data_IF_813834319238
#
_entry.id   IF_813834319238
#
_cell.length_a   1.000
_cell.length_b   1.000
_cell.length_c   1.000
_cell.angle_alpha   90.00
_cell.angle_beta   90.00
_cell.angle_gamma   90.00
#
_symmetry.space_group_name_H-M   'P 1'
#
loop_
_entity.id
_entity.type
_entity.pdbx_description
1 polymer ?
#
# COMPACT_ATOMS: atom_id res chain seq x y z
N UNK A 1 6.29 6.68 3.13
CA UNK A 1 7.42 5.54 3.56
C UNK A 1 6.48 4.87 4.89
N UNK A 2 6.10 5.46 6.50
CA UNK A 2 5.37 4.83 7.65
C UNK A 2 4.11 3.70 7.36
N UNK A 3 3.06 4.91 6.39
CA UNK A 3 1.84 4.42 5.96
C UNK A 3 1.61 3.30 5.10
N UNK A 4 2.86 2.89 4.08
CA UNK A 4 2.66 2.22 3.52
C UNK A 4 3.86 0.88 4.18
N UNK A 5 4.24 1.23 5.65
CA UNK A 5 4.90 0.13 6.12
C UNK A 5 4.06 -0.51 6.81
N UNK A 6 3.03 0.16 7.30
CA UNK A 6 2.26 -0.24 8.09
C UNK A 6 0.71 -1.09 7.87
N UNK A 7 0.89 -0.74 5.96
CA UNK A 7 0.17 -1.72 5.47
C UNK A 7 0.84 -2.73 4.86
N UNK A 8 1.93 -3.02 5.31
CA UNK A 8 2.88 -4.48 5.03
C UNK A 8 2.45 -5.04 6.20
N UNK A 9 2.89 -4.23 7.70
CA UNK A 9 2.57 -5.11 8.81
C UNK A 9 2.20 -4.20 10.07
N UNK A 10 1.23 -4.33 10.55
CA UNK A 10 0.41 -3.65 11.43
C UNK A 10 1.31 -3.84 12.91
N UNK A 11 2.40 -3.24 13.00
CA UNK A 11 3.33 -3.00 14.17
C UNK A 11 3.57 -1.52 13.90
N UNK A 12 3.41 -0.51 15.03
CA UNK A 12 4.18 0.98 14.36
C UNK A 12 5.57 0.84 15.01
N UNK A 13 5.85 0.40 15.75
CA UNK A 13 7.27 0.44 16.74
C UNK A 13 8.13 -0.29 15.93
N UNK A 14 8.10 -1.52 15.09
CA UNK A 14 8.65 -2.43 14.30
C UNK A 14 8.55 -1.62 12.91
N UNK A 15 7.55 -0.83 12.51
CA UNK A 15 7.63 -0.05 11.47
C UNK A 15 8.10 1.33 11.35
N UNK A 16 8.49 1.57 12.34
CA UNK A 16 9.61 3.07 13.04
C UNK A 16 10.99 2.39 13.03
N UNK A 17 11.12 1.34 13.50
CA UNK A 17 12.74 0.72 13.47
C UNK A 17 13.11 0.40 11.99
N UNK A 18 12.01 -0.01 11.21
CA UNK A 18 12.92 -0.29 9.53
C UNK A 18 13.43 0.90 9.81
N UNK A 19 12.37 1.68 9.51
CA UNK A 19 12.43 2.74 8.97
C UNK A 19 13.42 3.53 9.29
N UNK A 20 14.01 3.73 10.81
CA UNK A 20 15.17 3.98 11.56
C UNK A 20 16.21 3.74 10.73
N UNK A 21 16.25 2.45 10.71
CA UNK A 21 17.74 1.29 9.98
C UNK A 21 17.94 1.76 8.55
N UNK A 22 16.71 2.15 7.89
CA UNK A 22 16.60 2.79 6.19
C UNK A 22 17.59 3.97 6.77
N UNK A 23 17.17 5.01 7.32
CA UNK A 23 17.81 6.27 7.45
C UNK A 23 19.18 6.21 7.97
N UNK A 24 19.47 5.03 8.85
CA UNK A 24 20.77 4.73 9.63
C UNK A 24 21.50 4.28 8.29
N UNK A 25 21.31 3.49 7.39
CA UNK A 25 21.76 2.53 6.53
C UNK A 25 22.21 3.81 5.51
N UNK A 26 21.23 4.41 5.07
CA UNK A 26 21.24 5.97 4.06
C UNK A 26 22.83 6.98 4.43
N UNK A 27 22.61 7.17 5.72
CA UNK A 27 23.24 8.19 6.21
C UNK A 27 24.55 7.62 6.35
N UNK A 28 25.14 6.33 6.76
CA UNK A 28 25.86 5.57 6.65
C UNK A 28 26.95 5.55 5.34
N UNK A 29 26.38 5.09 4.25
CA UNK A 29 26.41 5.30 2.87
C UNK A 29 26.37 6.33 2.07
N UNK A 30 26.03 7.48 2.56
CA UNK A 30 26.34 9.03 1.66
C UNK A 30 26.98 9.04 0.82
N UNK A 31 28.32 9.18 0.98
CA UNK A 31 29.40 9.03 0.15
C UNK A 31 29.64 7.99 -0.60
N UNK A 32 28.66 7.11 -0.89
CA UNK A 32 28.39 5.84 -2.02
C UNK A 32 26.79 6.02 -3.06
N UNK A 33 26.10 6.90 -2.23
CA UNK A 33 25.01 6.85 -3.16
C UNK A 33 24.78 7.50 -4.39
N UNK A 34 24.68 6.79 -5.53
CA UNK A 34 24.84 6.71 -6.58
C UNK A 34 23.29 7.91 -7.32
N UNK A 35 23.70 8.56 -8.39
CA UNK A 35 21.81 9.49 -8.91
C UNK A 35 21.29 8.15 -8.72
N UNK A 36 19.71 8.83 -7.83
CA UNK A 36 18.65 7.81 -7.89
C UNK A 36 17.87 9.08 -8.78
N UNK A 37 17.16 8.61 -9.27
CA UNK A 37 15.92 9.10 -10.43
C UNK A 37 14.81 9.49 -10.03
N UNK A 38 14.39 8.58 -8.73
CA UNK A 38 13.07 8.62 -7.29
C UNK A 38 13.35 8.64 -6.39
N UNK A 39 13.65 9.16 -5.33
CA UNK A 39 13.95 8.74 -4.47
C UNK A 39 12.45 8.36 -3.62
N UNK A 40 11.49 8.67 -3.65
CA UNK A 40 10.30 8.42 -2.88
C UNK A 40 10.26 6.55 -3.81
N UNK A 41 10.47 6.27 -4.42
CA UNK A 41 10.41 5.03 -4.92
C UNK A 41 11.51 4.13 -4.55
N UNK A 42 13.03 4.33 -4.16
CA UNK A 42 13.66 4.16 -3.36
C UNK A 42 13.66 4.10 -2.02
N UNK A 43 13.00 4.89 -1.26
CA UNK A 43 12.66 4.71 -0.01
C UNK A 43 11.47 3.76 0.21
N UNK A 44 10.40 4.01 -0.52
CA UNK A 44 9.20 2.98 -0.39
C UNK A 44 9.80 0.88 -0.48
N UNK A 45 10.23 0.94 -1.14
CA UNK A 45 11.15 -0.23 -1.90
C UNK A 45 12.73 -0.44 -0.49
N UNK A 46 12.95 0.33 -0.05
CA UNK A 46 14.19 0.05 1.17
C UNK A 46 13.56 -0.28 2.71
N UNK A 47 12.49 0.75 2.49
CA UNK A 47 11.19 0.04 4.22
C UNK A 47 10.67 -1.33 3.54
N UNK A 48 10.39 -1.73 2.51
CA UNK A 48 9.54 -3.24 2.13
C UNK A 48 10.46 -4.28 1.84
N UNK A 49 11.62 -3.74 1.35
CA UNK A 49 12.63 -4.63 1.62
C UNK A 49 13.16 -4.75 2.77
N UNK A 50 13.43 -3.83 4.15
CA UNK A 50 13.81 -4.18 5.31
C UNK A 50 12.59 -5.16 5.86
N UNK A 51 11.30 -4.35 5.86
CA UNK A 51 10.43 -5.14 6.48
C UNK A 51 10.14 -6.77 6.30
N UNK A 52 10.17 -6.79 4.50
CA UNK A 52 10.72 -8.27 4.38
C UNK A 52 11.81 -9.23 5.01
N UNK A 53 12.75 -8.61 4.98
CA UNK A 53 14.14 -9.40 5.31
C UNK A 53 14.08 -9.83 7.52
N UNK A 54 13.61 -8.51 7.87
CA UNK A 54 13.05 -8.93 9.80
C UNK A 54 12.16 -9.62 9.83
N UNK A 55 11.05 -9.59 9.34
CA UNK A 55 10.10 -11.15 8.88
C UNK A 55 10.92 -12.66 8.70
N UNK A 56 11.21 -12.59 7.17
CA UNK A 56 11.83 -13.42 7.10
C UNK A 56 12.99 -14.39 7.92
N UNK A 57 13.73 -13.43 8.46
CA UNK A 57 14.80 -13.55 9.87
C UNK A 57 14.16 -14.07 10.74
N UNK A 58 12.77 -13.42 11.52
CA UNK A 58 12.07 -13.69 12.76
C UNK A 58 11.67 -15.57 12.38
N UNK A 59 11.21 -15.86 11.17
CA UNK A 59 10.40 -17.09 10.77
C UNK A 59 11.91 -17.97 10.33
N UNK A 60 12.98 -18.16 10.62
CA UNK A 60 13.66 -18.98 10.29
C UNK A 60 13.89 -19.68 11.60
N UNK A 61 13.02 -19.66 12.56
CA UNK A 61 13.10 -20.69 13.95
C UNK A 61 11.22 -21.45 13.38
N UNK A 62 10.72 -20.91 12.35
CA UNK A 62 9.59 -22.18 12.09
C UNK A 62 9.97 -22.14 10.42
N UNK A 63 10.35 -23.57 10.55
CA UNK A 63 10.94 -24.10 8.78
C UNK A 63 9.49 -24.00 8.10
N UNK A 64 8.52 -23.88 8.36
CA UNK A 64 7.53 -24.39 7.85
C UNK A 64 6.42 -23.43 7.16
N UNK A 65 6.68 -22.13 6.02
CA UNK A 65 5.51 -21.24 5.26
C UNK A 65 6.17 -19.97 5.27
N UNK A 66 7.12 -20.30 3.55
CA UNK A 66 7.54 -18.50 3.07
C UNK A 66 6.01 -17.83 3.19
N UNK A 67 5.19 -17.14 4.06
CA UNK A 67 4.08 -16.34 3.55
C UNK A 67 4.71 -14.87 3.88
N UNK A 68 5.02 -14.34 2.40
CA UNK A 68 5.30 -12.62 2.53
C UNK A 68 4.08 -12.04 3.07
N UNK A 69 4.99 -10.92 3.95
CA UNK A 69 3.60 -9.96 4.48
C UNK A 69 2.84 -9.88 3.52
N UNK A 70 1.53 -10.12 4.42
CA UNK A 70 0.59 -10.19 3.49
C UNK A 70 -0.13 -8.41 3.89
N UNK A 71 -0.64 -7.94 2.82
CA UNK A 71 -0.93 -6.72 2.74
C UNK A 71 -2.22 -6.46 3.05
N UNK A 72 -1.77 -6.14 4.32
CA UNK A 72 -2.67 -6.14 5.45
C UNK A 72 -3.47 -4.35 5.23
N UNK A 73 -4.76 -4.92 5.33
CA UNK A 73 -5.38 -3.65 5.31
C UNK A 73 -5.63 -3.31 6.87
N UNK A 74 -4.75 -2.57 7.35
CA UNK A 74 -4.68 -1.67 8.33
C UNK A 74 -5.74 -1.11 8.50
N UNK A 75 -6.43 -1.62 8.98
CA UNK A 75 -7.94 -1.04 9.96
C UNK A 75 -7.46 -0.96 11.63
N UNK A 76 -7.06 -0.23 12.41
CA UNK A 76 -6.98 0.04 13.26
C UNK A 76 -6.88 1.16 14.28
N UNK A 77 -6.53 2.23 13.53
CA UNK A 77 -6.32 3.47 14.38
C UNK A 77 -6.73 4.81 13.91
N UNK A 78 -7.07 5.09 12.35
CA UNK A 78 -7.46 6.03 12.09
C UNK A 78 -9.32 5.64 11.94
N UNK A 79 -9.23 4.03 11.82
CA UNK A 79 -10.90 3.89 11.58
C UNK A 79 -11.52 3.35 12.51
N UNK A 80 -11.23 3.37 14.18
CA UNK A 80 -12.00 3.54 15.00
C UNK A 80 -12.81 5.44 15.17
N UNK A 81 -12.02 5.84 14.74
CA UNK A 81 -12.58 7.66 14.18
C UNK A 81 -13.60 7.16 13.40
N UNK A 82 -12.84 7.00 12.02
CA UNK A 82 -14.33 6.35 10.83
C UNK A 82 -15.26 6.19 11.25
N UNK A 83 -15.52 5.14 12.05
CA UNK A 83 -16.79 4.61 12.59
C UNK A 83 -17.97 5.86 13.75
N UNK A 84 -16.64 6.53 14.21
CA UNK A 84 -17.65 7.63 15.16
C UNK A 84 -17.86 8.87 14.65
N UNK A 85 -17.50 9.55 13.31
CA UNK A 85 -17.36 10.45 12.51
C UNK A 85 -18.04 10.81 11.56
N UNK A 86 -19.31 10.33 11.39
CA UNK A 86 -20.30 10.48 10.50
C UNK A 86 -20.44 10.53 9.23
N UNK A 87 -18.96 9.30 8.39
CA UNK A 87 -18.96 9.23 6.68
C UNK A 87 -20.10 9.18 5.85
N UNK A 88 -20.45 9.10 5.01
CA UNK A 88 -21.42 9.09 4.43
C UNK A 88 -21.55 7.56 3.55
N UNK A 89 -22.71 7.24 3.14
CA UNK A 89 -22.89 5.91 2.71
C UNK A 89 -21.96 5.62 1.44
N UNK A 90 -21.29 6.52 1.07
CA UNK A 90 -20.29 6.48 0.05
C UNK A 90 -19.24 5.79 0.27
N UNK A 91 -18.81 6.06 1.59
CA UNK A 91 -17.39 6.09 1.89
C UNK A 91 -17.61 4.73 2.53
N UNK A 92 -18.10 4.25 3.20
CA UNK A 92 -18.25 2.97 3.48
C UNK A 92 -18.95 1.95 2.57
N UNK A 93 -19.28 2.19 1.59
CA UNK A 93 -19.49 1.21 0.42
C UNK A 93 -18.20 1.40 -0.49
N UNK A 94 -17.35 2.45 -0.63
CA UNK A 94 -15.92 2.23 -1.05
C UNK A 94 -15.03 1.20 -0.34
N UNK A 95 -14.80 1.66 0.87
CA UNK A 95 -14.46 0.80 2.08
C UNK A 95 -14.85 -0.57 1.81
N UNK A 96 -15.80 -1.02 1.78
CA UNK A 96 -15.73 -2.63 1.82
C UNK A 96 -15.86 -2.81 0.45
N UNK A 97 -15.82 -2.10 -0.70
CA UNK A 97 -15.44 -2.48 -1.93
C UNK A 97 -13.61 -2.97 -2.09
N UNK A 98 -12.78 -2.27 -1.34
CA UNK A 98 -11.33 -2.37 -0.74
C UNK A 98 -11.13 -3.41 -0.41
N UNK A 99 -11.91 -4.07 0.78
CA UNK A 99 -11.40 -5.38 1.51
C UNK A 99 -12.03 -6.06 1.01
N UNK A 100 -12.68 -6.32 -0.66
CA UNK A 100 -13.12 -7.70 -1.13
C UNK A 100 -11.82 -7.31 -2.13
N UNK A 101 -11.14 -6.51 -2.73
CA UNK A 101 -9.73 -6.65 -3.36
C UNK A 101 -8.91 -7.76 -3.36
N UNK A 102 -7.44 -8.58 -3.77
CA UNK A 102 -6.86 -9.51 -3.35
C UNK A 102 -5.75 -8.49 -2.63
N UNK A 103 -4.32 -9.18 -1.86
CA UNK A 103 -3.72 -8.09 -1.45
C UNK A 103 -2.50 -7.18 -2.57
N UNK A 104 -2.46 -8.18 -3.58
CA UNK A 104 -1.94 -7.17 -4.88
C UNK A 104 -2.66 -6.21 -5.57
N UNK A 105 -4.04 -6.56 -5.73
CA UNK A 105 -4.77 -5.21 -6.43
C UNK A 105 -4.87 -4.39 -5.17
N UNK A 106 -4.99 -4.41 -3.80
CA UNK A 106 -4.70 -3.36 -3.03
C UNK A 106 -3.52 -2.41 -2.82
N UNK A 107 -2.46 -3.59 -2.87
CA UNK A 107 -1.15 -2.89 -3.01
C UNK A 107 -1.25 -1.98 -4.22
N UNK A 108 -1.28 -2.27 -5.57
CA UNK A 108 -1.10 -1.48 -6.70
C UNK A 108 -1.82 -0.67 -6.56
N UNK A 109 -3.41 -0.60 -6.12
CA UNK A 109 -4.21 0.90 -5.77
C UNK A 109 -3.45 1.70 -4.94
N UNK A 110 -3.02 1.61 -4.08
CA UNK A 110 -2.27 1.99 -3.11
C UNK A 110 -1.08 2.77 -3.76
N UNK A 111 -0.28 2.07 -3.80
CA UNK A 111 0.98 2.73 -4.87
C UNK A 111 0.51 3.60 -5.96
N UNK A 112 -0.20 3.25 -6.68
CA UNK A 112 -1.03 4.53 -7.94
C UNK A 112 -1.85 5.42 -7.62
N UNK A 113 -2.73 5.55 -6.59
CA UNK A 113 -3.21 6.69 -5.86
C UNK A 113 -2.78 6.99 -5.02
N UNK A 114 -2.49 6.81 -4.21
CA UNK A 114 -1.97 7.03 -2.41
C UNK A 114 -0.10 7.69 -2.53
N UNK A 115 0.44 6.85 -3.48
CA UNK A 115 2.21 7.14 -3.44
C UNK A 115 2.27 8.06 -4.71
N UNK A 116 1.38 8.19 -5.45
CA UNK A 116 1.36 8.65 -7.11
C UNK A 116 2.13 7.93 -7.78
N UNK A 117 2.72 6.66 -7.65
CA UNK A 117 3.45 5.65 -8.64
C UNK A 117 3.41 5.97 -10.24
N UNK A 118 4.15 6.26 -11.19
CA UNK A 118 3.90 5.41 -12.41
C UNK A 118 3.75 3.90 -12.12
N UNK A 119 3.37 3.28 -13.24
CA UNK A 119 3.42 2.18 -13.67
C UNK A 119 4.67 1.05 -13.65
N UNK A 120 5.67 1.96 -14.29
CA UNK A 120 7.42 1.18 -14.57
C UNK A 120 7.54 1.19 -12.92
N UNK A 121 7.21 2.23 -12.18
CA UNK A 121 7.80 1.99 -10.44
C UNK A 121 7.22 1.18 -10.01
N UNK A 122 5.18 0.86 -10.14
CA UNK A 122 4.97 -0.13 -9.24
C UNK A 122 5.28 -1.44 -9.77
N UNK A 123 5.97 -1.57 -11.27
CA UNK A 123 6.24 -3.06 -11.72
C UNK A 123 8.11 -3.33 -10.97
N UNK A 124 8.52 -2.23 -10.67
CA UNK A 124 10.09 -2.06 -9.88
C UNK A 124 9.47 -2.07 -8.50
N UNK A 125 8.54 -1.95 -7.81
CA UNK A 125 8.44 -2.01 -6.25
C UNK A 125 7.63 -3.52 -5.85
N UNK A 126 6.72 -3.98 -6.92
CA UNK A 126 6.20 -5.23 -6.80
C UNK A 126 6.82 -6.62 -8.11
N UNK A 127 7.97 -6.23 -8.46
CA UNK A 127 8.43 -7.15 -9.28
C UNK A 127 7.40 -7.88 -9.87
N UNK A 128 6.87 -7.22 -11.14
CA UNK A 128 5.75 -7.55 -11.91
C UNK A 128 6.37 -7.02 -13.29
N UNK A 129 5.69 -7.94 -14.55
CA UNK A 129 5.49 -6.82 -15.83
C UNK A 129 4.44 -5.44 -15.77
N UNK A 130 4.74 -4.65 -16.68
CA UNK A 130 4.12 -3.65 -17.18
C UNK A 130 2.66 -4.09 -17.43
N UNK A 131 2.36 -4.93 -17.74
CA UNK A 131 0.90 -5.48 -18.45
C UNK A 131 0.06 -5.94 -17.54
N UNK A 132 1.21 -6.28 -16.41
CA UNK A 132 0.34 -6.89 -15.40
C UNK A 132 0.42 -5.92 -13.89
N UNK A 133 0.99 -4.70 -14.16
CA UNK A 133 0.72 -3.84 -12.82
C UNK A 133 -0.96 -2.60 -13.38
N UNK A 134 -0.65 -2.49 -14.72
CA UNK A 134 -2.11 -2.39 -15.51
C UNK A 134 -2.96 -2.86 -15.11
N UNK A 135 -3.10 -4.45 -15.69
CA UNK A 135 -4.34 -5.04 -14.98
C UNK A 135 -4.86 -5.27 -13.38
N UNK A 136 -3.69 -5.43 -12.82
CA UNK A 136 -3.87 -4.76 -11.32
C UNK A 136 -4.51 -4.11 -11.03
N UNK A 137 -4.05 -2.44 -11.40
CA UNK A 137 -5.09 -1.58 -11.04
C UNK A 137 -6.29 -1.55 -11.86
N UNK A 138 -6.38 -1.91 -12.74
CA UNK A 138 -7.31 -2.35 -13.76
C UNK A 138 -8.50 -3.09 -13.38
N UNK A 139 -8.35 -4.24 -12.93
CA UNK A 139 -8.96 -5.06 -12.34
C UNK A 139 -9.55 -4.49 -11.31
N UNK A 140 -8.44 -4.09 -10.18
CA UNK A 140 -8.88 -3.43 -8.87
C UNK A 140 -10.30 -2.55 -9.18
N UNK A 141 -10.00 -1.51 -9.64
CA UNK A 141 -10.49 -0.12 -10.40
C UNK A 141 -11.94 -1.04 -10.90
N UNK A 142 -12.25 -1.61 -12.14
CA UNK A 142 -13.10 -2.57 -11.89
C UNK A 142 -14.11 -3.09 -10.73
N UNK A 143 -13.40 -3.94 -10.41
CA UNK A 143 -14.16 -4.23 -8.87
C UNK A 143 -14.66 -3.46 -8.19
N UNK A 144 -14.02 -2.45 -7.56
CA UNK A 144 -14.61 -1.38 -6.82
C UNK A 144 -15.81 -0.95 -7.05
N UNK A 145 -15.85 -0.45 -8.71
CA UNK A 145 -16.97 -0.20 -9.86
C UNK A 145 -17.88 -1.08 -9.06
N UNK A 146 -17.94 -2.22 -9.46
CA UNK A 146 -19.03 -3.23 -9.91
C UNK A 146 -19.42 -3.20 -8.58
N UNK A 147 -18.85 -3.25 -6.88
CA UNK A 147 -19.50 -3.49 -5.56
C UNK A 147 -20.09 -2.21 -5.46
N UNK A 148 -19.94 -0.64 -5.98
CA UNK A 148 -20.38 0.63 -5.82
C UNK A 148 -21.49 0.71 -6.75
N UNK A 149 -21.25 0.52 -7.80
CA UNK A 149 -22.61 0.78 -8.85
C UNK A 149 -23.82 -0.31 -8.13
N UNK A 150 -23.61 -1.46 -8.08
CA UNK A 150 -24.72 -2.51 -6.96
C UNK A 150 -25.55 -2.01 -6.25
N UNK A 151 -24.94 -0.27 -5.38
CA UNK A 151 -25.05 0.01 -4.37
C UNK A 151 -25.92 1.32 -4.28
N UNK A 152 -25.09 2.35 -5.90
CA UNK A 152 -25.41 3.43 -6.21
C UNK A 152 -25.80 4.14 -7.35
N UNK A 153 -26.42 4.97 -8.19
CA UNK A 153 -26.94 5.20 -9.29
C UNK A 153 -25.89 6.35 -9.53
N UNK A 154 -25.74 6.60 -10.64
CA UNK A 154 -24.57 7.40 -11.94
C UNK A 154 -24.42 8.86 -11.42
N UNK A 155 -23.29 8.90 -10.68
CA UNK A 155 -22.39 10.10 -9.77
C UNK A 155 -20.95 9.31 -10.15
N UNK A 156 -20.72 9.12 -11.27
CA UNK A 156 -19.18 8.75 -11.38
C UNK A 156 -18.03 9.81 -11.33
N UNK A 157 -18.33 11.23 -11.90
CA UNK A 157 -17.22 11.91 -12.26
C UNK A 157 -16.76 12.45 -10.90
N UNK A 158 -17.51 12.68 -9.66
CA UNK A 158 -17.22 13.40 -8.61
C UNK A 158 -16.36 12.32 -7.54
N UNK A 159 -16.20 10.65 -8.37
CA UNK A 159 -15.44 9.73 -7.36
C UNK A 159 -14.33 10.15 -7.74
N UNK A 160 -13.23 10.02 -8.57
CA UNK A 160 -11.60 10.41 -8.51
C UNK A 160 -11.02 11.57 -7.94
N UNK A 161 -12.01 12.76 -7.48
CA UNK A 161 -11.53 13.67 -6.90
C UNK A 161 -12.03 13.27 -5.57
N UNK A 162 -13.23 12.25 -5.03
CA UNK A 162 -13.29 11.94 -4.27
C UNK A 162 -11.88 10.67 -3.44
N UNK A 163 -11.51 9.61 -4.46
CA UNK A 163 -10.42 8.53 -3.98
C UNK A 163 -8.94 9.72 -3.73
N UNK A 164 -8.65 10.88 -3.78
CA UNK A 164 -7.81 11.52 -3.58
C UNK A 164 -7.86 12.33 -2.24
N UNK A 165 -9.10 12.28 -1.46
CA UNK A 165 -9.31 12.54 0.09
C UNK A 165 -9.40 11.81 0.87
N UNK A 166 -10.02 9.95 0.76
CA UNK A 166 -9.93 9.36 1.94
C UNK A 166 -8.71 7.94 1.39
N UNK A 167 -7.60 8.86 1.16
CA UNK A 167 -6.12 8.15 1.38
C UNK A 167 -5.02 8.79 1.29
N UNK A 168 -5.60 10.58 1.72
CA UNK A 168 -4.47 11.07 2.74
C UNK A 168 -5.46 11.11 3.88
#
# INVERSE_FOLDING_TARGET
>A
MFNYGMKLKYDSDFVKDCIQEVFFQLIKKRDKLGQTDNIKLYLLKSVKNRIIRELSSKNKESLNKKKLPQFESVFSVEDEFIQKEGNTKKETALFQAITKLSERQREAIFLKYECDLSYSEICELMNISNDSARKLVYRAVTRIKQIIHKNTGPGFVLFLTSLRKYVL
#
